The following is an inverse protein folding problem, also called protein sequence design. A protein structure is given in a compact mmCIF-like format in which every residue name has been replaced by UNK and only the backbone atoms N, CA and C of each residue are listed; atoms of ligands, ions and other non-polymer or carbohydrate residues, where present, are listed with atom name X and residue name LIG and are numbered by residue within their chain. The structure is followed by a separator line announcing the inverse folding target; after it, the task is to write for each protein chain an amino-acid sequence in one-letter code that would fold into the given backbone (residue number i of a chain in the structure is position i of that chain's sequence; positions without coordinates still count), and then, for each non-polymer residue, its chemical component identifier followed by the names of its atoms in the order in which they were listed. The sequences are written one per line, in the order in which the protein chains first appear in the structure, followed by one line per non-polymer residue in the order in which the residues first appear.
data_IF_323373243209
#
_entry.id   IF_323373243209
#
_cell.length_a   1.000
_cell.length_b   1.000
_cell.length_c   1.000
_cell.angle_alpha   90.00
_cell.angle_beta   90.00
_cell.angle_gamma   90.00
#
_symmetry.space_group_name_H-M   'P 1'
#
loop_
_entity.id
_entity.type
_entity.pdbx_description
1 polymer ?
#
# COMPACT_ATOMS: atom_id res chain seq x y z
N UNK A 1 -16.38 10.94 -19.52
CA UNK A 1 -15.24 10.93 -18.49
C UNK A 1 -14.81 9.58 -18.10
N UNK A 2 -13.60 9.42 -17.76
CA UNK A 2 -12.97 8.06 -17.17
C UNK A 2 -13.96 7.61 -15.69
N UNK A 3 -14.15 6.48 -16.18
CA UNK A 3 -14.50 5.72 -14.88
C UNK A 3 -13.67 4.99 -14.11
N UNK A 4 -13.73 4.89 -13.07
CA UNK A 4 -12.58 4.08 -11.61
C UNK A 4 -13.32 2.99 -11.12
N UNK A 5 -12.96 2.18 -10.72
CA UNK A 5 -13.33 1.06 -9.96
C UNK A 5 -11.83 1.16 -8.99
N UNK A 6 -12.54 1.23 -7.60
CA UNK A 6 -11.57 1.55 -6.40
C UNK A 6 -11.38 -0.22 -5.42
N UNK A 7 -10.34 -0.11 -5.02
CA UNK A 7 -10.27 -0.99 -4.18
C UNK A 7 -9.59 -0.89 -2.51
N UNK A 8 -9.38 -1.22 -1.53
CA UNK A 8 -9.35 -1.39 -0.02
C UNK A 8 -7.99 -2.79 -0.16
N UNK A 9 -6.27 -2.43 -0.01
CA UNK A 9 -5.78 -3.66 0.74
C UNK A 9 -5.40 -2.86 2.01
N UNK A 10 -5.06 -4.12 2.69
CA UNK A 10 -4.78 -4.13 4.40
C UNK A 10 -3.34 -4.92 4.22
N UNK A 11 -2.24 -4.31 4.38
CA UNK A 11 -0.73 -5.65 4.46
C UNK A 11 -0.44 -4.94 6.13
N UNK A 12 -0.02 -6.19 6.94
CA UNK A 12 0.43 -6.25 7.88
C UNK A 12 1.70 -6.06 8.08
N UNK A 13 2.24 -4.89 8.57
CA UNK A 13 3.54 -4.23 8.73
C UNK A 13 4.14 -5.29 9.96
N UNK A 14 3.92 -5.57 11.05
CA UNK A 14 3.96 -6.17 12.03
C UNK A 14 4.48 -7.62 11.29
N UNK A 15 4.08 -8.15 10.48
CA UNK A 15 4.85 -9.42 9.90
C UNK A 15 6.16 -9.12 8.94
N UNK A 16 6.25 -7.88 8.26
CA UNK A 16 7.15 -7.42 7.08
C UNK A 16 8.11 -6.58 8.00
N UNK A 17 7.87 -5.77 9.35
CA UNK A 17 8.79 -5.22 9.89
C UNK A 17 8.29 -5.26 11.32
N UNK A 18 9.52 -5.61 12.13
CA UNK A 18 9.48 -5.55 13.65
C UNK A 18 9.30 -4.83 13.87
N UNK A 19 8.48 -4.73 14.97
CA UNK A 19 7.32 -3.33 15.61
C UNK A 19 8.78 -2.71 16.50
N UNK A 20 9.61 -2.97 16.59
CA UNK A 20 10.89 -1.99 17.09
C UNK A 20 11.41 -1.40 16.35
N UNK A 21 11.55 -2.05 15.05
CA UNK A 21 11.88 -0.82 14.11
C UNK A 21 10.88 0.25 13.44
N UNK A 22 9.74 0.52 14.30
CA UNK A 22 8.50 1.55 14.09
C UNK A 22 8.93 2.12 14.76
N UNK A 23 9.38 3.57 14.58
CA UNK A 23 8.98 4.85 15.57
C UNK A 23 7.75 5.50 14.83
N UNK A 24 7.00 5.95 16.07
CA UNK A 24 5.93 6.58 16.29
C UNK A 24 6.09 8.04 16.94
N UNK A 25 5.35 9.08 16.02
CA UNK A 25 5.28 10.21 16.81
C UNK A 25 3.94 10.62 17.80
N UNK A 26 3.96 11.61 18.28
CA UNK A 26 2.68 11.69 19.13
C UNK A 26 1.75 12.84 18.05
N UNK A 27 1.94 13.16 16.92
CA UNK A 27 1.43 13.67 15.85
C UNK A 27 0.83 12.48 15.21
N UNK A 28 0.66 11.25 15.44
CA UNK A 28 0.51 9.48 14.53
C UNK A 28 1.57 9.90 13.14
N UNK A 29 2.50 10.10 13.44
CA UNK A 29 3.49 10.06 11.95
C UNK A 29 4.58 9.00 12.65
N UNK A 30 4.68 7.22 11.68
CA UNK A 30 5.62 6.64 12.39
C UNK A 30 6.72 6.41 11.08
N UNK A 31 7.83 6.25 11.54
CA UNK A 31 8.93 6.34 10.41
C UNK A 31 9.05 4.76 10.64
N UNK A 32 9.64 4.24 9.99
CA UNK A 32 10.32 2.81 9.57
C UNK A 32 11.78 2.92 9.31
N UNK A 33 13.05 2.49 10.61
CA UNK A 33 14.11 2.59 10.11
C UNK A 33 14.59 1.11 10.68
N UNK A 34 16.06 1.48 9.91
CA UNK A 34 17.17 -0.09 10.02
C UNK A 34 16.51 -1.36 9.97
N UNK A 35 15.90 -1.52 8.90
CA UNK A 35 15.26 -2.61 7.95
C UNK A 35 15.96 -3.12 7.10
N UNK A 36 17.43 -4.05 7.17
CA UNK A 36 17.78 -4.54 5.67
C UNK A 36 16.66 -5.43 5.13
N UNK A 37 16.49 -4.99 3.76
CA UNK A 37 15.25 -6.02 2.73
C UNK A 37 13.94 -5.49 3.37
N UNK A 38 13.77 -4.52 4.29
CA UNK A 38 12.19 -4.16 4.96
C UNK A 38 11.39 -3.44 3.37
N UNK A 39 12.28 -2.49 3.15
CA UNK A 39 11.86 -1.41 2.05
C UNK A 39 11.35 -2.60 0.72
N UNK A 40 12.42 -3.23 0.24
CA UNK A 40 12.10 -4.53 -0.97
C UNK A 40 10.98 -5.11 -1.29
N UNK A 41 10.46 -5.58 0.30
CA UNK A 41 9.75 -6.36 1.13
C UNK A 41 8.46 -5.87 0.57
N UNK A 42 8.26 -4.25 0.95
CA UNK A 42 6.80 -3.59 0.69
C UNK A 42 6.96 -3.58 -0.08
N UNK A 43 8.01 -2.77 -1.40
CA UNK A 43 8.09 -2.64 -2.19
C UNK A 43 7.58 -3.59 -3.46
N UNK A 44 7.56 -5.01 -3.15
CA UNK A 44 7.15 -5.62 -3.92
C UNK A 44 5.62 -6.45 -3.59
N UNK A 45 5.23 -5.78 -2.51
CA UNK A 45 3.99 -6.34 -2.27
C UNK A 45 2.95 -5.10 -3.09
N UNK A 46 3.57 -3.48 -3.29
CA UNK A 46 2.54 -2.35 -3.74
C UNK A 46 2.60 -2.54 -5.50
N UNK A 47 4.12 -3.08 -5.83
CA UNK A 47 4.16 -3.94 -6.99
C UNK A 47 3.54 -4.58 -7.67
N UNK A 48 2.93 -5.80 -6.94
CA UNK A 48 2.07 -6.78 -7.32
C UNK A 48 0.32 -6.04 -7.38
N UNK A 49 0.16 -4.83 -6.98
CA UNK A 49 -0.93 -4.34 -7.40
C UNK A 49 -1.06 -3.71 -8.69
N UNK A 50 0.38 -2.76 -8.91
CA UNK A 50 0.94 -1.91 -9.68
C UNK A 50 0.66 -3.28 -11.16
N UNK A 51 0.90 -4.36 -11.37
CA UNK A 51 1.42 -5.02 -12.42
C UNK A 51 -0.66 -5.42 -12.70
N UNK A 52 -1.19 -5.37 -11.89
CA UNK A 52 -2.70 -5.34 -12.11
C UNK A 52 -3.70 -4.25 -12.69
N UNK A 53 -2.63 -3.16 -12.92
CA UNK A 53 -3.06 -1.76 -13.45
C UNK A 53 -3.83 -0.53 -11.67
N UNK A 54 -3.47 -1.41 -10.98
CA UNK A 54 -3.79 -0.29 -10.37
C UNK A 54 -2.73 0.50 -9.96
N UNK A 55 -3.28 2.02 -9.75
CA UNK A 55 -2.82 3.11 -9.46
C UNK A 55 -3.00 3.29 -7.82
N UNK A 56 -1.64 3.46 -7.20
CA UNK A 56 -1.80 3.68 -5.39
C UNK A 56 -2.62 4.63 -5.12
N UNK A 57 -3.28 5.07 -4.26
CA UNK A 57 -4.10 6.84 -4.09
C UNK A 57 -3.22 7.34 -3.23
N UNK A 58 -3.25 6.47 -2.49
CA UNK A 58 -3.19 6.69 -0.79
C UNK A 58 -2.78 5.59 0.13
N UNK A 59 -1.79 5.33 0.64
CA UNK A 59 -1.46 4.46 1.85
C UNK A 59 -1.59 5.09 3.37
N UNK A 60 -2.01 4.59 4.48
CA UNK A 60 -2.12 4.97 5.94
C UNK A 60 -1.54 3.93 6.39
N UNK A 61 -0.98 4.22 7.98
CA UNK A 61 -0.40 3.33 8.67
C UNK A 61 -1.36 3.54 9.73
N UNK A 62 -1.56 2.22 10.78
CA UNK A 62 -2.62 2.11 11.95
C UNK A 62 -2.65 0.76 12.74
N UNK A 63 -1.90 1.48 13.86
CA UNK A 63 -1.99 -0.20 14.75
C UNK A 63 -1.29 -0.87 13.94
N UNK A 64 0.27 -1.07 13.56
CA UNK A 64 1.21 -1.89 12.91
C UNK A 64 0.32 -2.53 11.51
N UNK A 65 -0.77 -2.02 10.81
CA UNK A 65 -0.81 -2.11 9.47
C UNK A 65 -1.18 -1.31 8.58
N UNK A 66 -1.19 -1.53 7.13
CA UNK A 66 -1.23 0.20 6.27
C UNK A 66 -2.34 -0.42 5.52
N UNK A 67 -3.29 0.39 5.66
CA UNK A 67 -4.25 0.61 4.18
C UNK A 67 -4.12 1.61 3.19
N UNK A 68 -4.09 0.83 2.62
CA UNK A 68 -3.51 0.89 0.74
C UNK A 68 -5.00 1.59 0.20
N UNK A 69 -4.81 2.51 -0.28
CA UNK A 69 -6.66 2.75 -1.26
C UNK A 69 -5.74 2.84 -2.75
N UNK A 70 -6.96 1.86 -3.81
CA UNK A 70 -5.89 1.99 -4.85
C UNK A 70 -7.30 2.55 -6.06
N UNK A 71 -7.21 3.15 -6.99
CA UNK A 71 -7.75 3.07 -8.39
C UNK A 71 -7.57 2.29 -9.64
N UNK A 72 -8.25 1.73 -10.68
CA UNK A 72 -7.72 1.46 -11.68
C UNK A 72 -8.92 1.98 -12.87
N UNK A 73 -8.52 2.49 -13.80
CA UNK A 73 -9.62 3.20 -14.68
C UNK A 73 -10.30 1.74 -15.54
N UNK A 74 -11.50 1.98 -16.07
CA UNK A 74 -12.29 0.53 -16.47
C UNK A 74 -12.09 1.06 -18.04
N UNK A 75 -11.21 0.01 -18.68
CA UNK A 75 -10.99 0.35 -20.09
C UNK A 75 -12.13 -0.32 -20.40
N UNK A 76 -13.45 0.10 -21.29
CA UNK A 76 -14.22 -0.26 -21.85
C UNK A 76 -13.41 -1.08 -23.19
N UNK A 77 -14.27 -2.32 -23.24
CA UNK A 77 -13.79 -3.48 -24.00
C UNK A 77 -15.02 -3.33 -25.22
N UNK A 78 -14.02 -2.45 -26.19
CA UNK A 78 -15.44 -2.21 -27.40
C UNK A 78 -15.98 -3.84 -27.68
N UNK A 79 -16.92 -3.92 -27.71
CA UNK A 79 -17.90 -5.21 -27.80
C UNK A 79 -17.92 -5.15 -29.36
N UNK A 80 -17.60 -6.00 -29.91
CA UNK A 80 -17.31 -5.93 -31.72
C UNK A 80 -19.05 -6.26 -31.46
#
# INVERSE_FOLDING_TARGET
MARWKYKTSIVDLEHIIPPEAISCNDTGSCVVDGIPGGQDKLEGILDREGESEWELVQCQAHGGKLLCIWKREVKEAFAS
#
